data_IF_934020818416
#
_entry.id   IF_934020818416
#
_cell.length_a   1.000
_cell.length_b   1.000
_cell.length_c   1.000
_cell.angle_alpha   90.00
_cell.angle_beta   90.00
_cell.angle_gamma   90.00
#
_symmetry.space_group_name_H-M   'P 1'
#
loop_
_entity.id
_entity.type
_entity.pdbx_description
1 polymer ?
#
# COMPACT_ATOMS: atom_id res chain seq x y z
N UNK A 1 -16.09 -8.75 -13.38
CA UNK A 1 -14.60 -8.19 -13.64
C UNK A 1 -14.33 -8.42 -12.41
N UNK A 2 -14.16 -7.89 -11.01
CA UNK A 2 -13.59 -8.22 -9.89
C UNK A 2 -13.08 -9.30 -9.73
N UNK A 3 -14.01 -10.14 -9.74
CA UNK A 3 -14.42 -11.97 -9.37
C UNK A 3 -13.11 -12.22 -10.06
N UNK A 4 -13.31 -12.09 -12.40
CA UNK A 4 -12.30 -12.82 -12.22
C UNK A 4 -10.93 -12.33 -12.14
N UNK A 5 -11.20 -10.88 -12.25
CA UNK A 5 -9.34 -10.90 -11.33
C UNK A 5 -9.19 -11.23 -10.49
N UNK A 6 -9.71 -11.30 -9.45
CA UNK A 6 -9.51 -11.95 -8.10
C UNK A 6 -8.81 -13.42 -8.41
N UNK A 7 -9.77 -14.52 -9.36
CA UNK A 7 -9.77 -15.28 -9.60
C UNK A 7 -8.29 -15.82 -10.23
N UNK A 8 -8.26 -14.95 -11.30
CA UNK A 8 -6.53 -14.66 -12.23
C UNK A 8 -5.76 -14.65 -10.88
N UNK A 9 -5.56 -13.60 -10.20
CA UNK A 9 -4.66 -13.36 -9.17
C UNK A 9 -4.01 -14.46 -8.76
N UNK A 10 -5.39 -15.07 -7.87
CA UNK A 10 -5.36 -16.64 -6.98
C UNK A 10 -4.81 -17.22 -7.78
N UNK A 11 -4.89 -17.59 -9.10
CA UNK A 11 -4.64 -18.84 -10.05
C UNK A 11 -2.87 -18.50 -10.12
N UNK A 12 -2.83 -17.09 -10.56
CA UNK A 12 -1.34 -16.27 -10.83
C UNK A 12 -0.71 -16.92 -9.70
N UNK A 13 -0.90 -16.46 -8.22
CA UNK A 13 -0.31 -16.76 -7.11
C UNK A 13 -0.19 -18.86 -7.03
N UNK A 14 -1.15 -19.33 -7.02
CA UNK A 14 -0.85 -20.40 -6.74
C UNK A 14 0.18 -21.52 -8.03
N UNK A 15 0.26 -20.79 -9.43
CA UNK A 15 1.35 -21.13 -10.46
C UNK A 15 2.51 -20.63 -10.28
N UNK A 16 2.83 -19.58 -9.17
CA UNK A 16 4.28 -19.07 -9.05
C UNK A 16 4.49 -19.71 -7.36
N UNK A 17 3.25 -20.55 -6.31
CA UNK A 17 3.65 -20.61 -5.11
C UNK A 17 4.82 -21.51 -5.20
N UNK A 18 5.25 -22.47 -6.15
CA UNK A 18 6.04 -23.18 -5.95
C UNK A 18 7.44 -22.87 -6.03
N UNK A 19 7.67 -21.85 -7.13
CA UNK A 19 9.19 -21.31 -7.17
C UNK A 19 9.09 -20.57 -5.96
N UNK A 20 7.91 -19.70 -5.67
CA UNK A 20 8.07 -18.51 -3.90
C UNK A 20 8.40 -19.86 -3.06
N UNK A 21 8.11 -21.06 -3.00
CA UNK A 21 8.74 -21.78 -1.86
C UNK A 21 9.81 -22.34 -2.09
N UNK A 22 10.04 -22.37 -2.95
CA UNK A 22 11.69 -23.41 -3.14
C UNK A 22 12.59 -22.35 -3.06
N UNK A 23 11.97 -21.13 -3.48
CA UNK A 23 13.19 -19.62 -3.20
C UNK A 23 13.22 -19.49 -1.94
N UNK A 24 11.97 -19.39 -1.28
CA UNK A 24 11.92 -18.76 0.35
C UNK A 24 12.73 -20.26 0.94
N UNK A 25 12.64 -21.52 0.63
CA UNK A 25 13.30 -22.12 1.36
C UNK A 25 14.92 -22.65 0.52
N UNK A 26 15.24 -22.27 -0.41
CA UNK A 26 16.81 -22.23 -0.97
C UNK A 26 17.18 -20.79 -0.44
N UNK A 27 16.55 -19.75 -0.49
CA UNK A 27 17.47 -18.64 -0.22
C UNK A 27 17.14 -17.67 0.92
N UNK A 28 15.78 -18.01 1.59
CA UNK A 28 15.18 -17.51 3.08
C UNK A 28 14.80 -15.88 2.62
N UNK A 29 14.34 -15.97 1.23
CA UNK A 29 14.09 -14.39 0.42
C UNK A 29 12.66 -14.65 0.17
N UNK A 30 11.72 -13.64 0.28
CA UNK A 30 10.40 -13.32 -0.13
C UNK A 30 9.37 -13.96 0.47
N UNK A 31 10.22 -13.93 2.13
CA UNK A 31 8.51 -14.37 3.12
C UNK A 31 8.64 -13.25 3.99
N UNK A 32 9.68 -12.34 3.60
CA UNK A 32 9.60 -10.72 4.58
C UNK A 32 7.72 -10.16 4.51
N UNK A 33 6.98 -9.74 5.19
CA UNK A 33 5.60 -8.88 5.40
C UNK A 33 4.91 -9.87 4.70
N UNK A 34 4.56 -11.22 5.00
CA UNK A 34 3.42 -12.28 4.44
C UNK A 34 2.37 -12.05 5.39
N UNK A 35 2.09 -11.69 6.75
CA UNK A 35 1.25 -11.28 7.77
C UNK A 35 0.77 -9.99 6.78
N UNK A 36 1.54 -9.19 6.88
CA UNK A 36 1.22 -7.75 6.68
C UNK A 36 0.55 -7.23 5.21
N UNK A 37 0.81 -8.25 4.10
CA UNK A 37 0.17 -8.47 2.95
C UNK A 37 -0.78 -9.46 2.87
N UNK A 38 -1.42 -10.38 4.00
CA UNK A 38 -2.14 -10.48 3.90
C UNK A 38 -3.32 -9.44 5.22
N UNK A 39 -3.13 -8.64 5.26
CA UNK A 39 -3.71 -7.32 6.37
C UNK A 39 -3.56 -7.56 7.63
N UNK A 40 -2.84 -8.33 8.32
CA UNK A 40 -2.00 -8.78 9.41
C UNK A 40 -1.33 -7.40 9.67
N UNK A 41 -1.83 -6.12 9.64
CA UNK A 41 -0.71 -5.15 9.90
C UNK A 41 -0.13 -4.91 11.15
N UNK A 42 1.15 -4.34 11.77
CA UNK A 42 1.57 -3.81 13.34
C UNK A 42 0.49 -3.43 13.92
N UNK A 43 0.29 -3.59 15.15
CA UNK A 43 -0.39 -2.57 15.87
C UNK A 43 0.53 -1.26 16.13
N UNK A 44 -0.39 -0.18 15.94
CA UNK A 44 0.46 1.49 15.65
C UNK A 44 -0.69 2.01 16.77
N UNK A 45 -0.15 3.09 17.45
CA UNK A 45 -0.94 4.03 18.19
C UNK A 45 -1.28 5.93 17.36
N UNK A 46 -2.13 5.40 17.01
CA UNK A 46 -2.81 7.09 16.58
C UNK A 46 -2.70 8.17 17.37
N UNK A 47 -3.28 8.26 18.94
CA UNK A 47 -3.29 8.85 19.62
C UNK A 47 -5.25 9.18 19.80
N UNK A 48 -5.59 8.65 18.91
CA UNK A 48 -6.59 9.34 18.36
C UNK A 48 -6.75 9.95 17.09
N UNK A 49 -5.71 10.76 16.46
CA UNK A 49 -5.31 11.37 16.00
C UNK A 49 -6.14 10.25 14.17
N UNK A 50 -6.90 11.23 13.32
CA UNK A 50 -7.20 10.91 12.09
C UNK A 50 -5.40 10.45 11.31
N UNK A 51 -5.90 9.23 10.65
CA UNK A 51 -4.88 8.64 9.66
C UNK A 51 -4.20 9.19 7.97
N UNK A 52 -3.78 9.55 7.97
CA UNK A 52 -3.32 10.07 6.68
C UNK A 52 -2.32 8.48 6.42
N UNK A 53 -2.51 7.87 4.95
CA UNK A 53 -1.93 7.04 4.49
C UNK A 53 -1.06 7.00 3.32
N UNK A 54 0.07 7.26 3.31
CA UNK A 54 1.03 7.37 1.86
C UNK A 54 1.45 6.03 1.70
N UNK A 55 1.31 5.68 0.47
CA UNK A 55 2.09 4.05 -0.36
C UNK A 55 2.67 4.85 -1.51
N UNK A 56 4.15 3.90 -1.38
CA UNK A 56 4.85 4.51 -2.01
C UNK A 56 5.67 2.92 -2.16
N UNK A 57 5.67 2.21 -3.75
CA UNK A 57 6.05 1.01 -3.94
C UNK A 57 7.32 0.56 -4.12
N UNK A 58 8.08 2.05 -4.17
CA UNK A 58 9.88 1.42 -5.01
C UNK A 58 10.46 2.67 -3.71
N UNK A 59 11.98 2.53 -3.85
CA UNK A 59 12.78 3.59 -3.08
C UNK A 59 12.62 4.82 -3.58
N UNK A 60 12.78 4.97 -5.16
CA UNK A 60 12.91 5.94 -5.50
C UNK A 60 11.28 6.82 -4.96
N UNK A 61 10.13 6.43 -4.28
CA UNK A 61 9.26 6.63 -4.76
C UNK A 61 9.14 7.24 -2.95
N UNK A 62 9.84 6.39 -2.30
CA UNK A 62 9.87 6.75 -0.84
C UNK A 62 10.80 7.64 -0.62
N UNK A 63 12.03 8.36 -1.01
CA UNK A 63 12.59 9.43 -0.77
C UNK A 63 12.00 10.11 -1.80
N UNK A 64 11.66 10.35 -2.67
CA UNK A 64 10.72 11.59 -3.43
C UNK A 64 9.57 11.97 -2.63
N UNK A 65 8.68 11.35 -1.97
CA UNK A 65 7.35 11.20 -0.82
C UNK A 65 7.91 12.12 0.34
N UNK A 66 9.26 11.91 0.79
CA UNK A 66 9.80 12.52 1.90
C UNK A 66 9.39 13.94 2.41
N UNK A 67 9.54 15.11 1.05
CA UNK A 67 9.15 16.29 1.08
C UNK A 67 7.63 16.56 1.20
N UNK A 68 6.89 15.89 0.85
CA UNK A 68 5.70 15.80 1.00
C UNK A 68 4.77 15.62 2.06
N UNK A 69 5.55 14.42 2.91
CA UNK A 69 5.22 13.58 4.42
C UNK A 69 5.46 15.20 5.31
N UNK A 70 6.70 15.41 5.53
CA UNK A 70 6.95 16.48 6.20
C UNK A 70 5.70 17.76 6.04
N UNK A 71 5.54 17.77 4.53
CA UNK A 71 4.86 19.54 4.27
C UNK A 71 3.14 19.24 4.50
N UNK A 72 2.41 17.82 4.75
CA UNK A 72 1.81 17.27 5.32
C UNK A 72 1.35 17.80 6.68
N UNK A 73 2.13 16.79 7.32
CA UNK A 73 2.55 17.35 8.45
C UNK A 73 2.30 18.34 9.67
N UNK A 74 3.30 19.00 8.62
CA UNK A 74 3.88 20.61 8.81
C UNK A 74 2.16 21.26 8.74
N UNK A 75 1.56 20.98 7.90
CA UNK A 75 0.28 21.72 7.35
C UNK A 75 -0.79 20.97 8.67
N UNK A 76 -0.99 19.81 8.92
CA UNK A 76 -1.91 18.88 9.50
C UNK A 76 -1.29 18.34 10.84
N UNK A 77 -0.75 19.10 11.86
CA UNK A 77 -0.20 18.31 13.15
C UNK A 77 -0.90 17.76 13.66
N UNK A 78 -2.38 17.78 13.85
CA UNK A 78 -3.54 16.91 14.26
C UNK A 78 -3.62 15.01 13.65
N UNK A 79 -2.83 15.32 12.70
CA UNK A 79 -3.06 13.31 12.14
C UNK A 79 -1.79 12.83 12.20
N UNK A 80 -1.80 11.25 11.72
CA UNK A 80 -0.83 10.76 11.55
C UNK A 80 -0.64 10.34 10.80
N UNK A 81 0.41 10.07 10.41
CA UNK A 81 1.23 9.45 9.18
C UNK A 81 1.59 7.71 9.18
N UNK A 82 1.00 7.27 8.21
CA UNK A 82 1.94 5.71 7.94
C UNK A 82 1.68 6.11 6.62
N UNK A 83 2.89 4.62 6.95
CA UNK A 83 3.60 4.71 5.63
C UNK A 83 3.27 3.09 4.67
N UNK A 84 3.48 2.83 3.95
CA UNK A 84 3.31 1.21 3.20
C UNK A 84 4.09 1.48 2.02
N UNK A 85 4.79 0.28 1.84
CA UNK A 85 5.83 -0.40 0.62
C UNK A 85 5.33 -2.13 0.40
N UNK A 86 5.72 -1.67 -1.23
CA UNK A 86 6.16 -3.01 -1.78
C UNK A 86 7.10 -3.96 -1.54
N UNK A 87 7.93 -3.43 -1.99
CA UNK A 87 9.31 -3.94 -2.31
C UNK A 87 10.41 -4.16 -0.86
N UNK A 88 11.12 -5.55 -0.42
CA UNK A 88 11.50 -5.80 0.59
C UNK A 88 12.56 -4.40 0.71
N UNK A 89 13.54 -4.13 -0.32
CA UNK A 89 14.30 -2.73 -0.56
C UNK A 89 13.56 -1.28 0.30
N UNK A 90 12.57 -1.49 -0.46
CA UNK A 90 11.72 -0.11 0.14
C UNK A 90 11.60 0.32 1.25
N UNK A 91 10.70 -1.17 2.05
CA UNK A 91 10.25 -0.98 3.47
C UNK A 91 11.89 -0.76 3.89
N UNK A 92 13.15 -1.37 3.61
CA UNK A 92 14.27 -1.27 4.46
C UNK A 92 14.13 0.26 4.46
N UNK A 93 14.15 0.83 3.46
CA UNK A 93 14.48 2.65 3.10
C UNK A 93 13.34 3.30 3.81
N UNK A 94 12.20 2.96 3.74
CA UNK A 94 11.08 3.69 4.14
C UNK A 94 11.36 3.69 5.11
N UNK A 95 11.24 2.89 6.30
CA UNK A 95 12.00 2.78 7.56
C UNK A 95 12.52 3.70 8.09
N UNK A 96 13.90 3.83 7.51
CA UNK A 96 14.78 5.27 7.83
C UNK A 96 14.30 6.27 7.31
N UNK A 97 13.66 6.84 6.71
CA UNK A 97 12.99 8.16 5.30
C UNK A 97 12.12 8.48 6.39
N UNK A 98 11.40 7.35 6.84
CA UNK A 98 10.30 8.03 7.63
C UNK A 98 10.20 7.94 9.24
N UNK A 99 11.54 7.89 9.70
CA UNK A 99 11.47 7.49 11.07
C UNK A 99 10.81 8.14 12.09
N UNK A 100 10.92 9.83 11.90
CA UNK A 100 10.83 10.42 12.59
C UNK A 100 9.18 11.20 12.56
N UNK A 101 8.90 10.65 11.00
CA UNK A 101 7.69 11.24 10.37
C UNK A 101 6.49 10.37 10.59
N UNK A 102 6.66 9.19 9.89
CA UNK A 102 5.75 7.97 10.58
C UNK A 102 5.35 7.21 11.50
N UNK A 103 3.90 7.17 12.13
CA UNK A 103 3.99 6.32 13.08
C UNK A 103 4.04 5.07 12.90
N UNK A 104 3.84 4.29 11.79
CA UNK A 104 3.95 3.13 11.35
C UNK A 104 4.57 2.66 9.73
N UNK A 105 5.10 1.79 9.53
CA UNK A 105 5.81 1.50 7.99
C UNK A 105 5.65 -0.25 8.05
N UNK A 106 4.76 -0.34 6.86
CA UNK A 106 4.26 -1.72 7.02
C UNK A 106 4.13 -1.73 5.43
N UNK A 107 3.74 -3.57 4.91
CA UNK A 107 3.96 -3.09 3.43
C UNK A 107 2.60 -3.60 3.21
N UNK A 108 2.07 -3.36 1.94
CA UNK A 108 0.79 -2.74 1.10
C UNK A 108 0.09 -4.19 0.96
N UNK A 109 -0.98 -4.40 1.47
CA UNK A 109 -1.76 -5.60 1.65
C UNK A 109 -2.05 -5.95 0.07
N UNK A 110 -1.92 -7.23 -0.49
CA UNK A 110 -2.42 -7.72 -1.30
C UNK A 110 -3.29 -7.33 -2.10
N UNK A 111 -3.97 -7.14 -3.36
CA UNK A 111 -5.10 -6.73 -3.76
C UNK A 111 -5.91 -7.99 -3.84
N UNK A 112 -6.49 -8.49 -2.98
CA UNK A 112 -7.28 -9.08 -2.61
C UNK A 112 -8.52 -8.34 -1.54
N UNK A 113 -9.96 -8.57 -1.78
CA UNK A 113 -10.84 -8.02 -1.46
C UNK A 113 -10.80 -7.70 0.04
N UNK A 114 -10.44 -9.15 0.49
CA UNK A 114 -10.47 -9.36 2.06
C UNK A 114 -9.00 -8.59 2.88
N UNK A 115 -8.09 -8.79 2.22
CA UNK A 115 -6.55 -8.30 3.07
C UNK A 115 -6.82 -6.80 2.26
N UNK A 116 -7.09 -6.18 1.74
CA UNK A 116 -7.39 -4.87 1.54
C UNK A 116 -8.34 -4.56 2.84
N UNK A 117 -9.23 -4.90 2.78
CA UNK A 117 -10.54 -4.47 4.05
C UNK A 117 -9.77 -4.80 5.53
N UNK A 118 -8.95 -6.21 5.49
CA UNK A 118 -8.57 -6.23 7.06
C UNK A 118 -7.35 -4.83 7.13
N UNK A 119 -6.77 -4.31 6.05
CA UNK A 119 -5.76 -3.81 5.96
C UNK A 119 -6.18 -1.86 6.17
N UNK A 120 -7.33 -1.52 5.69
CA UNK A 120 -8.14 -0.66 5.65
C UNK A 120 -8.82 -0.37 7.05
N UNK A 121 -9.15 -1.49 7.89
CA UNK A 121 -10.06 -1.58 9.00
C UNK A 121 -8.82 -0.97 10.12
N UNK A 122 -7.72 -1.68 10.11
CA UNK A 122 -6.63 -1.44 11.14
C UNK A 122 -6.10 -0.19 10.64
N UNK A 123 -5.78 0.15 9.13
CA UNK A 123 -5.31 1.57 9.30
C UNK A 123 -6.51 3.09 9.58
N UNK A 124 -8.04 2.32 9.03
CA UNK A 124 -8.67 3.47 9.56
C UNK A 124 -8.21 4.95 8.54
N UNK A 125 -7.93 5.08 7.34
CA UNK A 125 -7.75 6.40 6.87
C UNK A 125 -8.37 7.12 6.57
N UNK A 126 -8.18 8.16 6.88
CA UNK A 126 -8.95 9.66 6.51
C UNK A 126 -8.56 9.93 4.98
N UNK A 127 -7.56 9.46 4.79
CA UNK A 127 -7.57 9.73 2.90
C UNK A 127 -6.22 8.60 2.79
N UNK A 128 -5.67 8.24 1.65
CA UNK A 128 -4.88 7.31 1.14
C UNK A 128 -4.44 8.37 0.03
N UNK A 129 -2.78 8.47 -0.16
CA UNK A 129 -1.83 9.37 -0.93
C UNK A 129 -1.22 8.06 -1.30
N UNK A 130 -1.77 7.93 -3.04
CA UNK A 130 -0.59 6.59 -3.87
C UNK A 130 0.15 7.65 -4.48
N UNK A 131 1.51 7.01 -4.20
CA UNK A 131 2.57 7.86 -4.67
C UNK A 131 2.66 7.12 -6.41
N UNK A 132 2.77 7.78 -7.57
CA UNK A 132 2.88 7.34 -8.50
C UNK A 132 1.68 6.81 -8.91
N UNK A 133 1.52 5.92 -10.47
CA UNK A 133 0.56 5.29 -10.99
C UNK A 133 0.52 3.78 -10.57
N UNK A 134 0.18 3.43 -9.24
CA UNK A 134 -0.11 1.73 -8.46
C UNK A 134 -1.42 1.94 -8.40
N UNK A 135 -1.83 1.34 -9.23
CA UNK A 135 -3.62 1.33 -9.19
C UNK A 135 -4.11 -0.10 -9.15
N UNK A 136 -4.95 -0.29 -7.48
CA UNK A 136 -5.12 -1.60 -7.01
C UNK A 136 -6.93 -2.22 -6.64
N UNK A 137 -7.51 -2.75 -8.24
CA UNK A 137 -8.63 -2.51 -8.34
C UNK A 137 -9.39 -2.76 -6.61
N UNK A 138 -9.23 -3.82 -6.47
CA UNK A 138 -9.96 -4.58 -5.01
C UNK A 138 -9.78 -3.39 -3.69
N UNK A 139 -8.47 -2.80 -3.68
CA UNK A 139 -8.38 -1.74 -2.53
C UNK A 139 -8.82 -0.59 -2.88
N UNK A 140 -9.02 0.04 -4.68
CA UNK A 140 -9.78 1.22 -4.64
C UNK A 140 -11.05 1.03 -4.56
N UNK A 141 -11.92 -0.22 -4.75
CA UNK A 141 -12.47 -0.76 -4.40
C UNK A 141 -13.42 -0.78 -3.24
N UNK A 142 -12.98 -1.06 -2.08
CA UNK A 142 -12.56 -1.09 -1.08
C UNK A 142 -12.39 -0.05 -0.17
N UNK A 143 -11.39 0.96 -0.79
CA UNK A 143 -11.59 2.43 -0.32
C UNK A 143 -12.66 3.31 -0.66
N UNK A 144 -13.34 3.21 -1.78
CA UNK A 144 -14.86 3.77 -2.09
C UNK A 144 -16.13 3.17 -1.60
N UNK A 145 -15.98 1.67 -1.12
CA UNK A 145 -17.16 1.16 -0.07
C UNK A 145 -17.20 2.17 1.13
N UNK A 146 -15.74 2.39 1.24
CA UNK A 146 -15.77 2.91 3.04
C UNK A 146 -15.45 4.77 3.01
N UNK A 147 -16.11 5.06 1.59
CA UNK A 147 -15.94 6.21 1.40
C UNK A 147 -14.57 7.17 1.56
N UNK A 148 -13.53 6.55 1.81
CA UNK A 148 -12.30 6.49 2.11
C UNK A 148 -11.65 7.75 0.56
N UNK A 149 -11.61 8.58 0.89
CA UNK A 149 -10.53 9.41 -0.49
C UNK A 149 -9.10 8.81 -0.97
N UNK A 150 -9.17 8.79 -1.97
CA UNK A 150 -7.63 8.40 -2.12
C UNK A 150 -7.23 8.86 -3.51
N UNK A 151 -5.64 9.90 -3.79
CA UNK A 151 -5.31 10.94 -4.30
C UNK A 151 -4.18 10.36 -4.85
N UNK A 152 -4.18 10.24 -5.96
CA UNK A 152 -2.52 9.89 -6.79
C UNK A 152 -1.75 11.54 -6.75
N UNK A 153 -0.34 10.95 -6.08
CA UNK A 153 0.36 12.23 -6.05
C UNK A 153 1.32 12.05 -7.34
N UNK A 154 2.21 12.52 -8.22
CA UNK A 154 2.96 12.78 -8.95
C UNK A 154 2.47 11.48 -9.68
N UNK A 155 1.39 11.49 -9.81
CA UNK A 155 1.05 10.06 -11.12
C UNK A 155 0.80 11.07 -12.68
N UNK A 156 1.39 9.66 -13.50
CA UNK A 156 1.47 10.28 -14.65
C UNK A 156 0.54 9.20 -15.58
N UNK A 157 -0.53 9.58 -16.37
CA UNK A 157 -1.41 9.01 -16.82
C UNK A 157 -1.25 9.24 -18.29
N UNK A 158 -1.47 8.62 -19.22
CA UNK A 158 -1.99 9.01 -20.85
C UNK A 158 -3.07 8.69 -20.81
N UNK A 159 -3.96 9.26 -21.85
CA UNK A 159 -5.32 8.80 -22.15
C UNK A 159 -5.94 7.24 -22.46
N UNK A 160 -4.53 6.84 -23.10
CA UNK A 160 -4.82 5.28 -23.37
C UNK A 160 -4.54 4.78 -22.03
N UNK A 161 -4.36 5.18 -21.44
CA UNK A 161 -4.39 4.05 -19.69
C UNK A 161 -5.30 4.32 -18.80
N UNK A 162 -5.83 5.69 -18.99
CA UNK A 162 -7.11 6.61 -18.40
C UNK A 162 -8.61 5.56 -19.10
N UNK A 163 -8.70 5.62 -20.27
CA UNK A 163 -9.84 4.88 -21.42
C UNK A 163 -10.02 3.70 -20.30
N UNK A 164 -8.49 2.80 -20.22
CA UNK A 164 -8.70 1.49 -19.60
C UNK A 164 -8.79 1.15 -18.34
N UNK A 165 -8.25 1.96 -17.19
CA UNK A 165 -8.92 2.33 -15.73
C UNK A 165 -10.61 2.81 -15.70
N UNK A 166 -10.83 3.42 -16.67
CA UNK A 166 -12.46 3.69 -16.47
C UNK A 166 -13.16 2.57 -16.34
N UNK A 167 -12.87 1.20 -17.23
CA UNK A 167 -13.74 0.35 -17.44
C UNK A 167 -13.71 -0.98 -16.46
N UNK A 168 -12.77 -0.28 -15.34
CA UNK A 168 -12.63 -0.90 -14.09
C UNK A 168 -13.31 -0.30 -12.91
#
# INVERSE_FOLDING_TARGET
MYFLYSLLLTLGVIALLPRFVTDAFRHGKYVAGLRERLGRLPVFETDGRPVIWLHCVSVGEAQAARPLARAILDKFPSYSLVVSTTTKTGQGIARDVFRDDATAVFYFPFDWAWASRRSLRTVNPAVVLIMETELWPNFLRECKKRRVPVAIVNGRLSERSYRRYRLV
#
